data_IF_309474842492
#
_entry.id   IF_309474842492
#
_cell.length_a   1.000
_cell.length_b   1.000
_cell.length_c   1.000
_cell.angle_alpha   90.00
_cell.angle_beta   90.00
_cell.angle_gamma   90.00
#
_symmetry.space_group_name_H-M   'P 1'
#
loop_
_entity.id
_entity.type
_entity.pdbx_description
1 polymer ?
#
# COMPACT_ATOMS: atom_id res chain seq x y z
N UNK A 1 3.71 11.25 15.45
CA UNK A 1 3.94 10.31 14.45
C UNK A 1 2.64 10.08 13.82
N UNK A 2 2.44 10.28 12.63
CA UNK A 2 1.38 9.94 11.89
C UNK A 2 1.49 8.63 10.92
N UNK A 3 0.69 8.10 11.03
CA UNK A 3 0.46 7.12 10.35
C UNK A 3 -0.57 7.24 9.03
N UNK A 4 -0.31 6.19 8.18
CA UNK A 4 -1.08 6.15 6.85
C UNK A 4 -1.77 4.99 6.89
N UNK A 5 -3.14 4.92 6.77
CA UNK A 5 -3.84 3.74 7.04
C UNK A 5 -4.40 3.76 5.66
N UNK A 6 -4.32 2.96 4.58
CA UNK A 6 -5.07 2.51 3.82
C UNK A 6 -5.43 0.77 3.22
N UNK A 7 -6.70 0.78 2.91
CA UNK A 7 -7.35 -0.74 2.32
C UNK A 7 -7.65 -0.68 1.62
N UNK A 8 -8.69 -2.22 0.97
CA UNK A 8 -8.73 -2.61 -0.43
C UNK A 8 -9.22 -1.41 -1.31
N UNK A 9 -7.62 -1.48 -1.91
CA UNK A 9 -7.13 -0.73 -2.70
C UNK A 9 -7.41 -0.62 -3.94
N UNK A 10 -6.71 -2.72 -4.47
CA UNK A 10 -7.33 -3.14 -5.68
C UNK A 10 -6.97 -2.41 -6.75
N UNK A 11 -5.84 -2.18 -6.62
CA UNK A 11 -5.23 -1.33 -7.81
C UNK A 11 -5.83 -2.35 -9.65
N UNK A 12 -5.56 -3.40 -8.93
CA UNK A 12 -5.65 -4.13 -10.47
C UNK A 12 -7.67 -3.56 -10.91
N UNK A 13 -8.55 -2.73 -10.52
CA UNK A 13 -9.41 -2.09 -10.67
C UNK A 13 -9.25 -0.68 -11.69
N UNK A 14 -7.96 -0.26 -11.30
CA UNK A 14 -7.81 1.50 -12.04
C UNK A 14 -6.52 1.45 -10.82
N UNK A 15 -6.62 3.37 -11.35
CA UNK A 15 -4.92 3.99 -11.01
C UNK A 15 -5.97 4.81 -9.89
N UNK A 16 -4.72 4.36 -8.61
CA UNK A 16 -5.77 5.58 -7.98
C UNK A 16 -4.33 6.66 -7.30
N UNK A 17 -4.55 7.93 -7.47
CA UNK A 17 -4.02 9.33 -7.30
C UNK A 17 -3.95 9.39 -6.09
N UNK A 18 -2.92 8.71 -4.97
CA UNK A 18 -3.02 8.65 -3.30
C UNK A 18 -1.19 9.28 -3.62
N UNK A 19 -1.06 9.86 -2.70
CA UNK A 19 0.26 10.37 -1.67
C UNK A 19 0.61 9.71 -0.65
N UNK A 20 1.69 8.73 -1.07
CA UNK A 20 2.05 8.19 -0.11
C UNK A 20 3.22 8.31 0.86
N UNK A 21 3.56 9.95 0.95
CA UNK A 21 4.72 10.47 1.73
C UNK A 21 4.39 11.36 2.34
N UNK A 22 3.38 11.11 3.04
CA UNK A 22 2.56 12.08 3.97
C UNK A 22 2.79 11.83 5.59
N UNK A 23 3.33 10.52 5.96
CA UNK A 23 3.38 10.02 6.99
C UNK A 23 4.37 9.78 7.30
N UNK A 24 4.52 8.98 8.40
CA UNK A 24 6.15 8.55 9.57
C UNK A 24 5.78 6.83 9.45
N UNK A 25 4.73 5.98 8.68
CA UNK A 25 4.34 4.68 8.75
C UNK A 25 3.18 4.44 7.53
N UNK A 26 3.61 3.90 7.08
CA UNK A 26 2.21 3.14 6.00
C UNK A 26 2.20 1.94 6.16
N UNK A 27 0.54 1.61 6.64
CA UNK A 27 0.00 0.56 6.99
C UNK A 27 -1.13 0.62 5.31
N UNK A 28 -0.88 -0.64 4.60
CA UNK A 28 -1.64 -1.28 3.69
C UNK A 28 -2.63 -2.30 4.47
N UNK A 29 -3.65 -2.30 4.95
CA UNK A 29 -4.86 -3.09 5.34
C UNK A 29 -4.98 -4.02 4.64
N UNK A 30 -4.90 -4.72 3.52
CA UNK A 30 -5.49 -6.04 3.05
C UNK A 30 -5.34 -5.71 1.57
N UNK A 31 -6.40 -6.66 0.51
CA UNK A 31 -6.66 -5.89 -0.72
C UNK A 31 -6.31 -4.60 -1.25
N UNK A 32 -4.60 -4.83 -1.41
CA UNK A 32 -3.68 -4.10 -2.42
C UNK A 32 -3.81 -4.09 -4.11
N UNK A 33 -3.33 -5.27 -4.22
CA UNK A 33 -3.76 -5.59 -5.48
C UNK A 33 -3.87 -7.62 -5.89
N UNK A 34 -3.66 -7.99 -7.12
CA UNK A 34 -3.83 -9.14 -7.26
C UNK A 34 -2.80 -9.86 -6.81
N UNK A 35 -2.65 -10.86 -5.56
CA UNK A 35 -1.75 -11.38 -4.93
C UNK A 35 -0.44 -10.96 -4.65
N UNK A 36 1.20 -10.97 -5.25
CA UNK A 36 2.00 -10.71 -4.73
C UNK A 36 2.36 -9.34 -5.55
N UNK A 37 1.52 -8.96 -6.43
CA UNK A 37 1.56 -7.88 -6.93
C UNK A 37 1.89 -6.43 -6.28
N UNK A 38 1.24 -6.54 -5.00
CA UNK A 38 1.25 -5.36 -3.99
C UNK A 38 2.54 -5.34 -3.91
N UNK A 39 3.39 -6.21 -3.33
CA UNK A 39 3.76 -6.34 -2.78
C UNK A 39 5.29 -5.87 -3.85
N UNK A 40 5.57 -6.09 -5.03
CA UNK A 40 6.15 -6.05 -6.54
C UNK A 40 5.72 -4.02 -6.53
N UNK A 41 4.83 -3.72 -6.48
CA UNK A 41 4.40 -2.07 -6.38
C UNK A 41 5.04 -1.61 -5.25
N UNK A 42 4.78 -1.70 -4.02
CA UNK A 42 5.10 -1.29 -2.87
C UNK A 42 6.69 -1.17 -2.96
N UNK A 43 7.49 -2.16 -3.69
CA UNK A 43 9.38 -1.76 -3.88
C UNK A 43 9.41 -1.02 -4.79
N UNK A 44 8.33 -0.93 -5.80
CA UNK A 44 8.69 0.32 -7.06
C UNK A 44 8.48 1.44 -6.10
N UNK A 45 8.22 2.18 -5.56
CA UNK A 45 7.55 3.28 -4.53
C UNK A 45 9.19 3.81 -4.21
N UNK A 46 10.09 3.12 -3.48
CA UNK A 46 11.10 3.34 -2.81
C UNK A 46 10.55 4.46 -2.30
N UNK A 47 9.86 4.29 -0.42
CA UNK A 47 9.68 4.67 0.23
C UNK A 47 10.53 4.91 1.42
N UNK A 48 11.16 5.85 1.78
CA UNK A 48 11.69 5.53 3.09
C UNK A 48 11.58 5.59 4.30
N UNK A 49 9.78 4.88 4.64
CA UNK A 49 9.50 4.91 6.03
C UNK A 49 8.70 3.19 5.80
N UNK A 50 9.14 2.75 6.77
CA UNK A 50 8.47 1.51 7.33
C UNK A 50 7.07 1.36 6.62
N UNK A 51 6.70 -0.20 6.24
CA UNK A 51 5.57 -0.26 5.89
C UNK A 51 5.06 -1.22 6.50
N UNK A 52 3.79 -1.54 7.34
CA UNK A 52 3.12 -2.33 7.33
C UNK A 52 2.38 -3.36 6.45
N UNK A 53 2.43 -4.41 6.08
CA UNK A 53 1.22 -5.17 4.63
C UNK A 53 1.07 -5.97 5.07
N UNK A 54 -0.19 -6.06 5.56
CA UNK A 54 -1.28 -7.24 6.00
C UNK A 54 -2.05 -7.71 4.81
N UNK A 55 -1.76 -9.07 4.79
CA UNK A 55 -1.96 -9.74 3.49
C UNK A 55 -3.80 -9.82 3.59
N UNK A 56 -4.52 -9.52 1.83
CA UNK A 56 -5.46 -9.27 2.03
C UNK A 56 -6.17 -10.74 1.64
N UNK A 57 -7.27 -11.25 1.89
CA UNK A 57 -7.86 -11.91 1.35
C UNK A 57 -8.18 -12.29 -0.77
N UNK A 58 -7.59 -11.07 -1.25
CA UNK A 58 -7.65 -10.74 -2.79
C UNK A 58 -6.51 -11.14 -3.03
#
# INVERSE_FOLDING_TARGET
MKIHIISDLHREFGYNDINLRIADVLVLAGNTDLGIKGISWLKSLSLDIPIIFVLGNH
#
